data_IF_534995545365
#
_entry.id   IF_534995545365
#
_cell.length_a   1.000
_cell.length_b   1.000
_cell.length_c   1.000
_cell.angle_alpha   90.00
_cell.angle_beta   90.00
_cell.angle_gamma   90.00
#
_symmetry.space_group_name_H-M   'P 1'
#
loop_
_entity.id
_entity.type
_entity.pdbx_description
1 polymer ?
#
# COMPACT_ATOMS: atom_id res chain seq x y z
N UNK A 1 -27.97 -1.48 -50.39
CA UNK A 1 -26.24 -2.59 -50.84
C UNK A 1 -25.45 -2.23 -49.61
N UNK A 2 -25.57 -3.54 -48.83
CA UNK A 2 -25.03 -4.14 -47.59
C UNK A 2 -23.49 -3.77 -47.68
N UNK A 3 -22.72 -3.37 -47.07
CA UNK A 3 -21.11 -3.08 -46.80
C UNK A 3 -20.60 -4.18 -46.37
N UNK A 4 -19.50 -4.90 -46.70
CA UNK A 4 -18.96 -5.78 -45.96
C UNK A 4 -17.63 -5.45 -45.36
N UNK A 5 -17.53 -5.33 -44.32
CA UNK A 5 -16.33 -4.54 -43.38
C UNK A 5 -15.26 -6.03 -42.53
N UNK A 6 -14.54 -5.70 -43.25
CA UNK A 6 -13.59 -6.80 -42.31
C UNK A 6 -12.73 -6.17 -40.82
N UNK A 7 -12.60 -6.61 -39.98
CA UNK A 7 -12.60 -6.11 -38.61
C UNK A 7 -11.39 -7.28 -37.45
N UNK A 8 -10.26 -6.91 -37.47
CA UNK A 8 -9.29 -7.55 -36.98
C UNK A 8 -9.68 -6.77 -35.41
N UNK A 9 -9.91 -8.03 -34.32
CA UNK A 9 -9.80 -7.98 -33.22
C UNK A 9 -8.69 -8.07 -31.89
N UNK A 10 -7.79 -7.42 -31.92
CA UNK A 10 -6.46 -7.61 -31.20
C UNK A 10 -6.83 -7.72 -29.81
N UNK A 11 -6.51 -8.80 -29.16
CA UNK A 11 -6.64 -8.91 -27.55
C UNK A 11 -4.90 -8.38 -27.26
N UNK A 12 -4.92 -8.04 -26.03
CA UNK A 12 -3.38 -7.73 -25.53
C UNK A 12 -2.31 -9.30 -25.09
N UNK A 13 -1.92 -8.81 -25.91
CA UNK A 13 -0.86 -10.43 -25.93
C UNK A 13 -0.11 -11.51 -25.03
N UNK A 14 -0.82 -12.59 -25.03
CA UNK A 14 -0.29 -13.41 -24.10
C UNK A 14 0.71 -14.08 -25.34
N UNK A 15 2.01 -14.29 -24.83
CA UNK A 15 3.30 -14.70 -25.98
C UNK A 15 2.99 -16.07 -26.89
N UNK A 16 3.09 -15.97 -27.89
CA UNK A 16 2.40 -16.85 -28.83
C UNK A 16 2.16 -16.64 -29.94
N UNK A 17 2.78 -16.76 -30.87
CA UNK A 17 2.09 -16.14 -32.63
C UNK A 17 0.87 -16.83 -33.12
N UNK A 18 -0.30 -16.15 -32.25
CA UNK A 18 -1.69 -16.37 -32.87
C UNK A 18 -1.68 -15.26 -33.16
N UNK A 19 -2.60 -14.84 -34.89
CA UNK A 19 -3.13 -14.04 -35.36
C UNK A 19 -4.00 -13.69 -35.25
N UNK A 20 -4.53 -12.53 -34.48
CA UNK A 20 -6.02 -11.99 -33.70
C UNK A 20 -7.21 -12.41 -34.43
N UNK A 21 -8.22 -13.31 -33.80
CA UNK A 21 -9.44 -13.37 -34.62
C UNK A 21 -10.49 -12.31 -35.17
N UNK A 22 -10.21 -13.13 -36.67
CA UNK A 22 -10.69 -12.02 -37.64
C UNK A 22 -12.27 -12.46 -37.64
N UNK A 23 -13.00 -10.98 -37.90
CA UNK A 23 -14.66 -11.58 -37.67
C UNK A 23 -15.06 -10.32 -38.76
N UNK A 24 -16.13 -10.72 -39.47
CA UNK A 24 -16.87 -9.68 -40.91
C UNK A 24 -17.96 -9.01 -39.99
N UNK A 25 -18.51 -7.93 -39.97
CA UNK A 25 -19.61 -7.04 -39.56
C UNK A 25 -20.08 -6.48 -40.83
N UNK A 26 -21.28 -7.20 -40.68
CA UNK A 26 -22.50 -6.12 -41.53
C UNK A 26 -23.18 -4.81 -40.83
N UNK A 27 -22.72 -3.81 -41.42
CA UNK A 27 -23.38 -2.60 -41.20
C UNK A 27 -24.63 -2.11 -42.22
N UNK A 28 -25.22 -1.30 -41.71
CA UNK A 28 -25.99 -0.78 -43.09
C UNK A 28 -25.87 0.73 -43.43
N UNK A 29 -25.83 1.33 -44.51
CA UNK A 29 -25.08 2.61 -45.20
C UNK A 29 -24.95 3.74 -44.08
N UNK A 30 -25.66 3.63 -43.45
CA UNK A 30 -25.42 4.84 -42.18
C UNK A 30 -24.30 4.84 -41.62
N UNK A 31 -24.54 3.57 -41.24
CA UNK A 31 -22.97 3.22 -40.44
C UNK A 31 -21.60 2.63 -40.94
N UNK A 32 -21.62 2.56 -42.18
CA UNK A 32 -20.84 2.27 -43.17
C UNK A 32 -19.99 3.26 -43.32
N UNK A 33 -20.87 4.83 -43.56
CA UNK A 33 -20.40 6.36 -43.76
C UNK A 33 -19.48 6.60 -42.61
N UNK A 34 -20.16 6.57 -41.20
CA UNK A 34 -19.69 6.52 -40.05
C UNK A 34 -18.35 5.80 -39.80
N UNK A 35 -18.12 4.36 -39.80
CA UNK A 35 -17.50 3.83 -39.93
C UNK A 35 -16.12 4.34 -40.92
N UNK A 36 -16.63 4.64 -42.14
CA UNK A 36 -14.90 4.71 -43.10
C UNK A 36 -14.40 6.53 -42.70
N UNK A 37 -15.40 7.38 -41.67
CA UNK A 37 -14.67 8.50 -40.69
C UNK A 37 -14.29 8.26 -40.00
N UNK A 38 -13.97 6.90 -39.11
CA UNK A 38 -12.98 6.65 -38.52
C UNK A 38 -11.66 6.17 -38.92
N UNK A 39 -10.48 6.51 -37.99
CA UNK A 39 -9.00 6.24 -38.15
C UNK A 39 -8.46 4.59 -38.26
N UNK A 40 -8.35 4.46 -39.64
CA UNK A 40 -8.12 3.04 -40.24
C UNK A 40 -7.39 2.19 -38.89
N UNK A 41 -6.58 2.74 -38.50
CA UNK A 41 -5.68 1.71 -37.79
C UNK A 41 -6.07 1.78 -36.63
N UNK A 42 -7.37 2.42 -35.91
CA UNK A 42 -7.44 2.50 -34.93
C UNK A 42 -9.20 1.91 -34.90
N UNK A 43 -10.04 1.68 -35.91
CA UNK A 43 -11.45 1.60 -35.97
C UNK A 43 -11.63 -0.01 -34.75
N UNK A 44 -10.73 -1.03 -34.87
CA UNK A 44 -10.55 -2.18 -34.20
C UNK A 44 -10.50 -1.79 -32.36
N UNK A 45 -9.41 -0.93 -31.81
CA UNK A 45 -9.52 -0.36 -30.86
C UNK A 45 -10.65 0.25 -30.35
N UNK A 46 -11.01 1.13 -31.21
CA UNK A 46 -12.44 2.10 -30.47
C UNK A 46 -13.73 0.92 -30.64
N UNK A 47 -13.67 0.18 -31.55
CA UNK A 47 -14.72 -0.74 -31.27
C UNK A 47 -14.73 -1.51 -30.06
N UNK A 48 -13.57 -1.78 -29.35
CA UNK A 48 -13.21 -2.44 -28.22
C UNK A 48 -13.37 -1.80 -27.37
N UNK A 49 -13.31 -0.40 -27.34
CA UNK A 49 -13.76 0.73 -25.93
C UNK A 49 -14.84 0.79 -25.99
N UNK A 50 -15.48 0.46 -26.74
CA UNK A 50 -16.90 1.09 -27.32
C UNK A 50 -17.99 -0.36 -26.46
N UNK A 51 -17.51 -1.80 -27.01
CA UNK A 51 -18.29 -2.89 -26.01
C UNK A 51 -17.41 -2.85 -24.96
N UNK A 52 -16.45 -2.40 -24.52
CA UNK A 52 -16.18 -2.57 -23.11
C UNK A 52 -17.26 -1.45 -22.42
N UNK A 53 -16.85 -0.19 -22.58
CA UNK A 53 -17.85 1.24 -22.35
C UNK A 53 -19.23 0.77 -21.54
N UNK A 54 -19.49 0.13 -23.13
CA UNK A 54 -21.13 -0.23 -22.97
C UNK A 54 -21.85 -1.05 -22.07
N UNK A 55 -20.79 -1.91 -21.18
CA UNK A 55 -21.65 -3.05 -20.62
C UNK A 55 -22.36 -3.26 -21.16
N UNK A 56 -22.18 -3.72 -22.72
CA UNK A 56 -23.66 -4.81 -23.67
C UNK A 56 -23.95 -5.85 -23.50
N UNK A 57 -24.93 -5.73 -22.20
CA UNK A 57 -26.14 -6.73 -22.21
C UNK A 57 -26.54 -6.94 -23.46
N UNK A 58 -26.00 -7.62 -24.44
CA UNK A 58 -26.93 -8.38 -25.67
C UNK A 58 -27.96 -9.08 -24.64
N UNK A 59 -29.51 -8.54 -25.18
CA UNK A 59 -30.20 -9.52 -25.02
C UNK A 59 -30.26 -10.49 -26.18
N UNK A 60 -29.08 -11.46 -26.03
CA UNK A 60 -29.35 -12.55 -27.22
C UNK A 60 -30.85 -13.25 -27.16
N UNK A 61 -31.18 -12.48 -28.05
CA UNK A 61 -33.12 -13.47 -28.13
C UNK A 61 -32.52 -15.44 -28.38
N UNK A 62 -31.32 -15.67 -28.39
CA UNK A 62 -30.79 -17.06 -28.62
C UNK A 62 -30.56 -17.47 -27.13
N UNK A 63 -30.99 -18.07 -26.28
CA UNK A 63 -31.02 -18.82 -25.15
C UNK A 63 -29.87 -19.57 -25.28
N UNK A 64 -28.25 -18.68 -24.68
CA UNK A 64 -27.21 -20.00 -24.46
C UNK A 64 -27.39 -20.92 -23.58
N UNK A 65 -26.55 -21.83 -24.52
CA UNK A 65 -26.90 -23.20 -23.46
C UNK A 65 -26.61 -23.23 -22.50
N UNK A 66 -27.02 -23.38 -20.96
CA UNK A 66 -26.15 -23.04 -19.55
C UNK A 66 -25.21 -24.02 -19.74
N UNK A 67 -24.70 -24.82 -20.53
CA UNK A 67 -23.62 -26.00 -20.68
C UNK A 67 -22.46 -25.39 -21.13
N UNK A 68 -22.67 -23.83 -22.62
CA UNK A 68 -21.90 -23.04 -22.87
C UNK A 68 -21.12 -22.22 -22.08
N UNK A 69 -22.29 -21.57 -21.17
CA UNK A 69 -22.34 -20.85 -20.05
C UNK A 69 -21.27 -21.76 -19.21
N UNK A 70 -21.13 -22.70 -18.12
CA UNK A 70 -20.41 -23.51 -17.44
C UNK A 70 -19.37 -23.73 -18.45
N UNK A 71 -19.11 -24.17 -18.97
CA UNK A 71 -17.58 -24.85 -19.97
C UNK A 71 -16.53 -23.36 -20.04
N UNK A 72 -17.74 -21.93 -20.46
CA UNK A 72 -16.38 -21.08 -20.26
C UNK A 72 -16.04 -20.38 -18.75
N UNK A 73 -16.92 -20.70 -17.85
CA UNK A 73 -16.51 -20.52 -16.66
C UNK A 73 -15.93 -21.15 -15.94
N UNK A 74 -15.85 -22.66 -16.34
CA UNK A 74 -14.51 -23.53 -15.99
C UNK A 74 -13.42 -23.42 -16.59
N UNK A 75 -13.25 -23.13 -17.88
CA UNK A 75 -11.71 -22.62 -18.45
C UNK A 75 -11.52 -21.42 -17.80
N UNK A 76 -12.32 -20.57 -17.06
CA UNK A 76 -11.79 -18.80 -16.83
C UNK A 76 -10.86 -20.14 -15.50
N UNK A 77 -11.89 -20.64 -14.97
CA UNK A 77 -11.59 -21.19 -13.48
C UNK A 77 -10.00 -21.99 -13.43
N UNK A 78 -9.77 -23.07 -14.57
CA UNK A 78 -9.04 -23.69 -14.98
C UNK A 78 -7.61 -22.58 -14.83
N UNK A 79 -7.62 -21.53 -15.91
CA UNK A 79 -6.57 -20.34 -15.74
C UNK A 79 -6.41 -20.14 -14.84
N UNK A 80 -7.22 -19.33 -14.09
CA UNK A 80 -7.18 -18.69 -12.57
C UNK A 80 -6.64 -19.62 -11.63
N UNK A 81 -7.18 -20.93 -11.74
CA UNK A 81 -5.86 -22.44 -10.84
C UNK A 81 -4.52 -22.34 -11.34
N UNK A 82 -4.28 -22.50 -12.27
CA UNK A 82 -3.11 -22.84 -13.00
C UNK A 82 -2.10 -21.22 -13.07
N UNK A 83 -2.87 -20.18 -13.37
CA UNK A 83 -1.93 -18.74 -13.10
C UNK A 83 -1.71 -18.92 -11.40
N UNK A 84 -2.44 -19.19 -10.26
CA UNK A 84 -2.50 -18.93 -8.70
C UNK A 84 -1.42 -20.23 -8.68
N UNK A 85 -1.04 -21.36 -9.07
CA UNK A 85 0.11 -22.14 -8.83
C UNK A 85 1.17 -22.24 -9.30
N UNK A 86 1.00 -21.60 -10.24
CA UNK A 86 2.59 -20.73 -10.85
C UNK A 86 2.99 -19.70 -10.30
N UNK A 87 2.10 -19.36 -9.35
CA UNK A 87 2.87 -17.84 -8.14
C UNK A 87 2.92 -18.44 -6.94
N UNK A 88 2.50 -19.21 -6.71
CA UNK A 88 2.79 -19.95 -5.10
C UNK A 88 3.79 -20.59 -5.63
N UNK A 89 4.13 -21.06 -6.69
CA UNK A 89 5.45 -22.39 -6.75
C UNK A 89 6.46 -20.94 -6.77
N UNK A 90 6.83 -19.86 -7.65
CA UNK A 90 7.61 -18.92 -7.82
C UNK A 90 8.21 -18.09 -6.22
N UNK A 91 6.63 -18.08 -5.23
CA UNK A 91 6.99 -18.00 -3.71
C UNK A 91 7.77 -18.89 -2.68
N UNK A 92 7.45 -19.82 -3.23
CA UNK A 92 8.20 -21.62 -2.68
C UNK A 92 9.30 -20.86 -2.87
N UNK A 93 10.06 -21.04 -3.87
CA UNK A 93 11.05 -21.02 -4.12
C UNK A 93 12.20 -19.71 -3.45
N UNK A 94 11.51 -18.52 -3.26
CA UNK A 94 11.99 -17.30 -2.88
C UNK A 94 11.81 -17.28 -1.39
N UNK A 95 10.89 -18.14 -1.17
CA UNK A 95 10.72 -18.61 0.30
C UNK A 95 12.00 -19.20 0.82
N UNK A 96 12.31 -20.57 0.31
CA UNK A 96 13.64 -21.57 -0.08
C UNK A 96 14.57 -20.94 0.03
N UNK A 97 15.00 -20.17 -0.61
CA UNK A 97 16.25 -19.05 -0.92
C UNK A 97 16.05 -18.23 0.52
N UNK A 98 15.11 -17.38 0.95
CA UNK A 98 15.23 -16.45 2.07
C UNK A 98 15.68 -17.26 3.33
N UNK A 99 15.00 -18.76 3.42
CA UNK A 99 15.44 -19.52 4.09
C UNK A 99 16.88 -20.14 4.27
N UNK A 100 17.45 -20.50 3.11
CA UNK A 100 18.77 -21.13 3.36
C UNK A 100 19.70 -19.68 3.57
N UNK A 101 18.86 -18.37 2.71
CA UNK A 101 20.31 -17.17 3.54
C UNK A 101 20.22 -17.15 4.77
N UNK A 102 18.80 -16.52 5.56
CA UNK A 102 18.58 -16.88 6.92
C UNK A 102 19.38 -18.07 7.63
N UNK A 103 19.90 -19.24 7.29
CA UNK A 103 20.59 -20.19 7.57
C UNK A 103 22.07 -19.83 8.01
N UNK A 104 22.36 -19.43 6.28
CA UNK A 104 23.67 -19.06 6.29
C UNK A 104 24.34 -17.45 7.63
N UNK A 105 23.33 -16.93 7.39
CA UNK A 105 23.46 -15.73 8.29
C UNK A 105 23.63 -15.96 10.03
N UNK A 106 22.71 -17.05 10.35
CA UNK A 106 22.97 -17.45 11.78
C UNK A 106 23.77 -18.38 11.52
N UNK A 107 24.60 -19.18 10.89
CA UNK A 107 26.03 -19.39 10.60
C UNK A 107 27.14 -18.61 10.70
N UNK A 108 27.53 -17.79 10.03
CA UNK A 108 27.99 -16.93 9.98
C UNK A 108 28.37 -15.85 11.12
N UNK A 109 27.34 -15.70 12.00
CA UNK A 109 26.79 -14.98 13.35
C UNK A 109 27.66 -15.86 14.55
N UNK A 110 27.07 -17.56 14.23
CA UNK A 110 27.62 -18.10 15.05
C UNK A 110 30.03 -18.27 15.04
N UNK A 111 29.98 -18.21 14.06
CA UNK A 111 31.47 -18.33 13.45
C UNK A 111 31.92 -17.04 13.99
N UNK A 112 31.49 -16.04 13.85
CA UNK A 112 32.21 -14.93 14.04
C UNK A 112 31.91 -14.34 15.70
N UNK A 113 31.06 -15.00 16.43
CA UNK A 113 30.91 -14.16 17.60
C UNK A 113 30.28 -16.12 18.74
N UNK A 114 31.01 -17.07 18.75
CA UNK A 114 30.41 -18.05 19.04
C UNK A 114 29.94 -17.80 20.49
N UNK A 115 30.35 -16.78 22.31
CA UNK A 115 30.27 -16.59 23.09
C UNK A 115 28.45 -15.75 22.65
N UNK A 116 28.15 -15.23 21.75
CA UNK A 116 26.80 -14.08 21.55
C UNK A 116 25.83 -15.32 22.22
N UNK A 117 24.98 -14.43 23.12
CA UNK A 117 23.60 -14.79 23.74
C UNK A 117 22.54 -14.94 22.46
N UNK A 118 22.73 -14.68 21.75
CA UNK A 118 21.65 -14.30 20.86
C UNK A 118 21.31 -15.34 19.19
N UNK A 119 20.94 -16.73 20.34
CA UNK A 119 20.19 -17.73 19.55
C UNK A 119 18.46 -17.48 19.90
N UNK A 120 17.79 -16.84 18.72
CA UNK A 120 16.48 -16.28 18.46
C UNK A 120 15.75 -16.28 19.55
N UNK A 121 15.22 -17.25 20.71
CA UNK A 121 14.31 -17.19 21.77
C UNK A 121 14.89 -15.91 22.52
N UNK A 122 16.36 -15.30 23.10
CA UNK A 122 16.81 -14.84 24.10
C UNK A 122 16.94 -13.30 23.21
N UNK A 123 17.46 -12.97 22.06
CA UNK A 123 17.15 -11.94 21.33
C UNK A 123 15.78 -11.40 21.01
N UNK A 124 14.96 -11.88 21.01
CA UNK A 124 13.31 -11.45 20.90
C UNK A 124 13.10 -11.17 22.55
N UNK A 125 13.26 -11.55 23.47
CA UNK A 125 13.30 -10.97 24.84
C UNK A 125 14.04 -9.65 24.82
N UNK A 126 15.41 -9.89 24.40
CA UNK A 126 15.98 -8.69 24.60
C UNK A 126 16.03 -7.44 23.85
N UNK A 127 15.54 -7.55 22.58
CA UNK A 127 14.99 -6.50 21.52
C UNK A 127 13.32 -6.52 22.01
N UNK A 128 12.43 -6.71 22.63
CA UNK A 128 11.07 -6.05 23.42
C UNK A 128 11.80 -5.38 24.78
N UNK A 129 12.74 -6.23 25.49
CA UNK A 129 13.25 -5.22 26.76
C UNK A 129 13.88 -4.06 26.37
N UNK A 130 14.63 -3.87 25.38
CA UNK A 130 15.16 -2.83 25.08
C UNK A 130 13.91 -2.03 24.02
N UNK A 131 13.31 -1.87 23.24
CA UNK A 131 12.36 -1.66 22.59
C UNK A 131 11.59 -0.63 24.08
N UNK A 132 11.04 -1.35 24.94
CA UNK A 132 10.25 -1.07 26.05
C UNK A 132 10.99 0.02 26.85
N UNK A 133 12.31 -0.49 26.79
CA UNK A 133 13.20 0.53 27.58
C UNK A 133 13.26 2.24 26.68
N UNK A 134 13.72 1.90 25.67
CA UNK A 134 13.63 2.79 24.62
C UNK A 134 12.56 3.63 24.97
N UNK A 135 11.39 3.24 24.18
CA UNK A 135 9.98 3.65 24.05
C UNK A 135 9.66 4.39 25.43
N UNK A 136 10.16 4.00 26.60
CA UNK A 136 9.91 4.36 27.91
C UNK A 136 11.03 5.87 27.94
N UNK A 137 11.94 5.99 27.36
CA UNK A 137 12.69 7.02 27.66
C UNK A 137 12.28 8.04 26.37
N UNK A 138 11.62 7.86 25.31
CA UNK A 138 11.36 8.44 24.84
C UNK A 138 10.17 9.32 24.78
N UNK A 139 9.59 8.14 25.77
CA UNK A 139 8.01 9.14 25.89
C UNK A 139 7.93 10.05 27.20
N UNK A 140 9.19 9.66 28.01
CA UNK A 140 9.49 10.59 29.12
C UNK A 140 8.83 12.47 28.89
N UNK A 141 10.53 12.31 27.17
CA UNK A 141 10.90 13.39 26.53
C UNK A 141 9.51 13.59 26.05
N UNK A 142 8.80 12.94 25.16
CA UNK A 142 7.31 13.67 24.73
C UNK A 142 6.74 13.94 25.59
N UNK A 143 6.72 13.50 26.84
CA UNK A 143 5.82 14.13 27.85
C UNK A 143 5.79 15.49 27.79
N UNK A 144 7.81 15.33 28.59
CA UNK A 144 8.14 17.02 29.68
C UNK A 144 7.75 17.88 28.08
N UNK A 145 8.29 17.47 26.97
CA UNK A 145 7.71 18.74 25.98
C UNK A 145 6.02 18.96 25.78
N UNK A 146 5.32 18.02 26.08
CA UNK A 146 4.30 18.49 26.00
C UNK A 146 3.03 18.94 27.12
N UNK A 147 4.04 18.63 27.93
CA UNK A 147 3.97 19.67 29.43
C UNK A 147 4.19 21.29 29.25
N UNK A 148 5.33 20.99 28.40
CA UNK A 148 5.94 22.28 28.28
C UNK A 148 5.31 23.21 26.91
N UNK A 149 4.57 22.73 26.14
CA UNK A 149 3.91 23.03 24.87
C UNK A 149 2.24 23.38 25.39
N UNK A 150 2.07 22.61 26.51
CA UNK A 150 0.66 23.06 26.90
C UNK A 150 0.05 24.10 28.24
N UNK A 151 1.98 24.56 29.07
CA UNK A 151 2.09 25.51 29.65
C UNK A 151 2.59 27.14 28.72
N UNK A 152 2.92 27.05 27.56
CA UNK A 152 3.40 28.14 26.85
C UNK A 152 2.02 28.17 25.75
N UNK A 153 1.03 27.75 26.02
CA UNK A 153 0.11 27.19 24.24
C UNK A 153 0.74 27.34 23.14
N UNK A 154 2.13 26.23 23.28
CA UNK A 154 2.65 26.35 22.08
C UNK A 154 2.12 25.60 20.87
N UNK A 155 1.69 26.37 19.80
CA UNK A 155 1.45 25.72 18.01
C UNK A 155 2.63 25.43 17.34
N UNK A 156 2.08 24.68 17.06
CA UNK A 156 2.50 23.57 15.63
C UNK A 156 1.98 23.37 14.60
N UNK A 157 2.65 22.98 13.45
CA UNK A 157 1.81 22.64 11.95
C UNK A 157 2.50 21.64 11.31
N UNK A 158 1.16 21.11 10.68
CA UNK A 158 1.46 20.14 9.73
C UNK A 158 2.34 20.29 8.61
N UNK A 159 3.77 19.11 8.09
CA UNK A 159 4.49 19.80 7.00
C UNK A 159 3.96 20.59 5.59
N UNK A 160 2.83 20.50 5.71
CA UNK A 160 1.86 21.10 4.78
C UNK A 160 1.62 22.04 4.75
N UNK A 161 1.69 22.52 6.25
CA UNK A 161 1.40 23.96 7.17
C UNK A 161 -0.43 24.19 7.03
N UNK A 162 -0.84 23.36 6.51
CA UNK A 162 -2.27 23.17 6.36
C UNK A 162 -2.92 23.33 7.27
N UNK A 163 -2.90 22.55 8.23
CA UNK A 163 -3.20 21.98 9.50
C UNK A 163 -2.14 22.42 10.67
N UNK A 164 -2.69 23.25 12.08
CA UNK A 164 -2.22 24.05 13.39
C UNK A 164 -2.77 23.00 14.28
N UNK A 165 -1.95 22.79 15.07
CA UNK A 165 -2.21 21.59 16.36
C UNK A 165 -1.87 22.70 17.65
N UNK A 166 -2.30 22.19 18.68
CA UNK A 166 -1.83 22.30 19.96
C UNK A 166 -1.55 20.61 21.10
N UNK A 167 -1.06 21.18 22.00
CA UNK A 167 -1.52 20.48 22.65
C UNK A 167 -2.30 20.58 23.94
N UNK A 168 -4.01 20.09 23.79
CA UNK A 168 -5.08 20.38 24.93
C UNK A 168 -4.99 20.03 25.95
N UNK A 169 -4.23 18.49 26.55
CA UNK A 169 -4.42 18.14 28.16
C UNK A 169 -3.01 16.93 27.75
N UNK A 170 -2.28 17.34 28.96
CA UNK A 170 -1.39 16.10 29.06
C UNK A 170 -2.00 15.71 31.14
N UNK A 171 -2.62 14.29 31.09
CA UNK A 171 -2.97 13.69 31.94
C UNK A 171 -2.66 12.18 32.09
N UNK A 172 -2.63 12.08 33.28
CA UNK A 172 -3.04 10.60 33.70
C UNK A 172 -1.76 9.29 32.48
N UNK A 173 -0.66 9.77 32.33
CA UNK A 173 0.10 9.36 30.85
C UNK A 173 -0.95 9.56 29.26
N UNK A 174 -1.57 10.41 29.28
CA UNK A 174 -2.58 10.57 28.18
C UNK A 174 -1.96 12.07 27.85
N UNK A 175 -1.61 12.46 26.15
CA UNK A 175 -1.55 13.19 25.82
C UNK A 175 -2.55 13.79 24.64
N UNK A 176 -3.41 14.73 24.75
CA UNK A 176 -4.73 14.90 24.22
C UNK A 176 -4.21 16.02 22.81
N UNK A 177 -4.41 15.99 21.58
CA UNK A 177 -4.15 17.10 20.44
C UNK A 177 -5.44 17.77 19.70
N UNK A 178 -5.45 18.74 19.78
CA UNK A 178 -6.68 19.58 19.29
C UNK A 178 -6.02 20.31 17.68
N UNK A 179 -6.96 20.23 16.95
CA UNK A 179 -6.94 21.15 15.75
C UNK A 179 -7.59 22.73 15.92
N UNK A 180 -6.46 23.65 15.59
CA UNK A 180 -6.61 24.93 16.30
C UNK A 180 -8.21 25.76 15.46
N UNK A 181 -7.80 25.51 13.80
CA UNK A 181 -9.03 25.78 13.38
C UNK A 181 -10.56 24.91 13.27
N UNK A 182 -10.57 23.73 14.09
CA UNK A 182 -11.87 23.18 13.65
C UNK A 182 -12.74 23.16 15.22
N UNK A 183 -13.68 23.54 15.29
CA UNK A 183 -14.36 24.06 16.85
C UNK A 183 -15.16 22.95 16.92
N UNK A 184 -15.36 21.64 15.92
CA UNK A 184 -16.03 20.51 15.94
C UNK A 184 -15.10 19.06 16.13
N UNK A 185 -13.63 19.58 16.19
CA UNK A 185 -12.77 18.07 15.72
C UNK A 185 -12.68 18.18 17.04
N UNK A 186 -13.28 16.28 17.59
CA UNK A 186 -12.86 16.05 19.17
C UNK A 186 -11.46 16.08 19.05
N UNK A 187 -10.88 16.38 20.47
CA UNK A 187 -9.32 16.00 20.37
C UNK A 187 -8.65 14.71 20.16
N UNK A 188 -7.69 14.59 19.21
CA UNK A 188 -6.63 13.22 18.99
C UNK A 188 -6.38 12.78 20.18
N UNK A 189 -6.17 11.72 20.87
CA UNK A 189 -5.38 11.04 22.10
C UNK A 189 -4.29 9.92 21.73
N UNK A 190 -3.37 10.16 22.31
CA UNK A 190 -2.11 8.73 22.46
C UNK A 190 -1.70 8.77 23.51
N UNK A 191 -1.11 7.93 23.68
CA UNK A 191 -0.57 7.00 25.09
C UNK A 191 0.86 6.45 24.60
N UNK A 192 2.05 5.84 25.87
CA UNK A 192 3.24 5.35 25.61
C UNK A 192 2.87 4.29 24.74
N UNK A 193 1.43 3.65 25.12
CA UNK A 193 1.49 2.14 24.05
C UNK A 193 1.28 2.57 22.81
N UNK A 194 0.03 3.70 22.78
CA UNK A 194 0.15 3.74 21.19
C UNK A 194 1.87 4.48 20.61
N UNK A 195 2.48 5.03 21.44
CA UNK A 195 3.75 5.35 20.68
C UNK A 195 5.21 4.14 20.62
N UNK A 196 4.75 3.54 21.33
CA UNK A 196 5.63 1.99 21.20
C UNK A 196 5.07 1.53 20.52
N UNK A 197 3.85 1.28 19.76
CA UNK A 197 3.27 0.54 19.07
C UNK A 197 4.37 0.85 17.80
N UNK A 198 4.22 2.43 17.61
CA UNK A 198 4.88 3.34 16.87
C UNK A 198 6.40 3.06 16.28
N UNK A 199 6.47 2.97 17.22
CA UNK A 199 8.24 3.02 17.30
C UNK A 199 8.61 1.54 17.12
N UNK A 200 7.51 0.38 17.42
CA UNK A 200 7.68 -1.46 16.80
C UNK A 200 7.71 -1.35 15.07
N UNK A 201 6.48 -0.23 14.94
CA UNK A 201 6.44 -0.44 13.31
C UNK A 201 7.86 0.08 12.70
N UNK A 202 7.78 1.18 13.37
CA UNK A 202 9.71 2.03 12.79
C UNK A 202 10.56 1.13 12.25
N UNK A 203 10.89 -0.09 13.60
CA UNK A 203 12.23 -0.65 13.58
C UNK A 203 11.70 -2.05 12.74
N UNK A 204 10.63 -2.64 12.91
CA UNK A 204 9.87 -3.86 11.80
C UNK A 204 10.13 -2.58 10.33
N UNK A 205 10.07 -1.74 10.50
CA UNK A 205 10.54 -0.87 8.72
C UNK A 205 11.65 -0.89 8.46
N UNK A 206 12.33 -1.63 9.18
CA UNK A 206 14.63 -1.29 8.75
C UNK A 206 14.80 0.14 10.12
N UNK A 207 13.97 0.57 10.86
CA UNK A 207 15.28 1.38 12.06
C UNK A 207 14.75 2.91 11.54
N UNK A 208 15.23 3.24 9.90
CA UNK A 208 15.71 4.64 9.39
C UNK A 208 14.47 5.38 9.23
N UNK A 209 13.21 5.07 8.42
CA UNK A 209 12.17 5.52 8.31
C UNK A 209 11.08 4.86 8.15
N UNK A 210 9.75 5.39 8.08
CA UNK A 210 8.58 4.50 8.02
C UNK A 210 7.37 5.75 7.24
N UNK A 211 6.53 5.15 6.23
CA UNK A 211 5.72 6.00 5.57
C UNK A 211 4.84 6.65 6.81
N UNK A 212 4.67 7.75 6.86
CA UNK A 212 3.88 8.96 8.12
C UNK A 212 2.56 7.84 8.19
N UNK A 213 1.51 7.57 7.10
CA UNK A 213 0.33 6.73 7.54
C UNK A 213 0.59 5.55 8.36
N UNK A 214 1.63 4.72 8.26
CA UNK A 214 1.70 3.18 8.70
C UNK A 214 2.18 3.88 9.81
N UNK A 215 3.04 4.83 10.32
CA UNK A 215 3.44 5.05 12.10
C UNK A 215 2.13 4.95 12.92
N UNK A 216 1.56 6.01 12.59
CA UNK A 216 0.48 5.88 13.43
C UNK A 216 -1.17 5.95 12.77
N UNK A 217 -1.83 6.03 13.87
CA UNK A 217 -3.28 6.07 13.57
C UNK A 217 -3.75 7.23 13.12
N UNK A 218 -3.53 8.52 14.01
CA UNK A 218 -4.27 9.72 13.22
C UNK A 218 -2.95 10.31 12.97
N UNK A 219 -2.74 11.39 11.58
CA UNK A 219 -2.20 12.52 11.45
C UNK A 219 -1.92 13.24 12.10
N UNK A 220 -2.49 13.85 13.11
CA UNK A 220 -2.11 14.71 13.91
C UNK A 220 -1.53 13.98 15.63
N UNK A 221 -1.75 13.08 15.67
CA UNK A 221 -0.88 12.06 16.27
C UNK A 221 0.63 12.23 16.14
N UNK A 222 0.92 12.05 14.63
CA UNK A 222 1.95 11.93 14.04
C UNK A 222 2.68 13.14 13.97
N UNK A 223 1.76 14.22 13.75
CA UNK A 223 2.64 15.56 13.94
C UNK A 223 3.09 15.80 15.19
N UNK A 224 2.48 15.78 16.38
CA UNK A 224 2.60 15.68 17.33
C UNK A 224 3.23 15.12 18.05
N UNK A 225 3.52 14.07 17.81
CA UNK A 225 4.87 12.86 18.38
C UNK A 225 5.73 13.66 17.56
N UNK A 226 6.10 13.97 16.08
CA UNK A 226 7.56 14.33 15.55
C UNK A 226 7.99 15.69 16.22
N UNK A 227 6.87 16.42 16.53
CA UNK A 227 7.00 17.98 17.12
C UNK A 227 7.55 17.56 18.67
N UNK A 228 7.58 16.74 19.38
CA UNK A 228 7.37 16.48 20.57
C UNK A 228 8.74 16.19 21.15
N UNK A 229 9.27 15.27 20.16
CA UNK A 229 10.40 14.42 20.19
C UNK A 229 11.60 14.91 19.19
N UNK A 230 12.92 15.33 19.59
CA UNK A 230 13.87 15.98 18.85
C UNK A 230 14.62 14.95 17.85
N UNK A 231 14.24 13.46 17.84
CA UNK A 231 14.87 13.05 16.88
C UNK A 231 14.29 12.25 16.23
N UNK A 232 12.61 13.28 16.32
CA UNK A 232 12.04 12.12 15.17
C UNK A 232 11.74 13.55 14.36
N UNK A 233 11.56 13.48 12.66
CA UNK A 233 11.51 14.43 11.98
C UNK A 233 10.10 13.73 10.62
N UNK A 234 10.30 15.06 10.16
CA UNK A 234 9.43 14.55 8.63
C UNK A 234 10.23 14.82 7.58
N UNK A 235 10.25 13.39 6.58
CA UNK A 235 11.03 13.83 5.66
C UNK A 235 10.30 13.75 4.66
N UNK A 236 10.46 14.49 2.97
CA UNK A 236 9.70 14.51 1.82
C UNK A 236 10.62 13.29 1.01
N UNK A 237 9.78 11.87 0.29
CA UNK A 237 10.50 11.23 -0.64
C UNK A 237 9.60 10.40 -1.38
N UNK A 238 10.02 10.29 -2.81
CA UNK A 238 9.12 9.76 -3.37
C UNK A 238 7.81 10.11 -3.58
N UNK A 239 7.45 11.28 -3.37
CA UNK A 239 6.15 12.11 -3.58
C UNK A 239 5.66 11.59 -2.66
N UNK A 240 5.88 10.74 -0.90
CA UNK A 240 5.30 10.81 -0.06
C UNK A 240 5.94 11.13 1.27
N UNK A 241 5.16 11.11 2.10
CA UNK A 241 5.61 11.72 3.72
C UNK A 241 6.01 10.63 4.58
N UNK A 242 7.38 10.99 4.97
CA UNK A 242 7.77 9.61 5.99
C UNK A 242 8.02 10.67 7.85
N UNK A 243 8.20 9.94 8.39
CA UNK A 243 8.73 9.77 10.00
C UNK A 243 10.36 9.03 9.94
N UNK A 244 10.80 9.92 9.75
CA UNK A 244 12.38 9.25 9.75
C UNK A 244 12.78 9.69 11.17
N UNK A 245 14.04 8.61 12.28
CA UNK A 245 14.71 8.54 13.26
C UNK A 245 16.07 9.26 13.08
N UNK A 246 16.30 10.15 13.80
CA UNK A 246 17.73 10.42 13.35
C UNK A 246 18.52 10.53 14.60
N UNK A 247 18.70 8.75 14.68
CA UNK A 247 19.64 8.35 15.64
C UNK A 247 20.69 7.45 14.97
N UNK A 248 21.27 8.06 14.19
CA UNK A 248 22.97 7.26 14.47
C UNK A 248 24.03 7.65 14.47
N UNK A 249 24.83 7.82 15.92
CA UNK A 249 25.98 8.18 16.60
C UNK A 249 26.14 7.48 16.95
#
# INVERSE_FOLDING_TARGET
>A
MIGVIEIFIITPSFRGYMSPPKRNIYLDEEDVRIWDKLPSGRRSELLRQLLVDSEVTLEINEEIPEEWILRHKLGEADRLESHAESRHYFWECIFSDMTGRMDDLEDELREKYPDSIHFKKDWEAAEKTNLDTMSSEMWDVIVSQAEGYLQTDKVFSSPSTANKYRIARVKNGKISVDLIDSDWTKPTTFTQMTFAAALSRLIHSGGDRIRAKDFMASFSQICAVVNLHPRLEFNEADNQLWVAYTGVE
#
